data_IF_400437586750
#
_entry.id   IF_400437586750
#
_cell.length_a   1.000
_cell.length_b   1.000
_cell.length_c   1.000
_cell.angle_alpha   90.00
_cell.angle_beta   90.00
_cell.angle_gamma   90.00
#
_symmetry.space_group_name_H-M   'P 1'
#
loop_
_entity.id
_entity.type
_entity.pdbx_description
1 polymer ?
#
# COMPACT_ATOMS: atom_id res chain seq x y z
N UNK A 1 51.82 -7.64 -7.93
CA UNK A 1 51.05 -6.86 -8.40
C UNK A 1 49.41 -6.64 -8.05
N UNK A 2 48.87 -5.63 -8.15
CA UNK A 2 47.92 -5.28 -6.96
C UNK A 2 46.59 -5.47 -7.57
N UNK A 3 45.89 -5.72 -7.26
CA UNK A 3 44.53 -5.81 -7.77
C UNK A 3 43.21 -5.14 -6.67
N UNK A 4 44.19 -3.74 -6.31
CA UNK A 4 43.07 -3.05 -5.42
C UNK A 4 42.12 -2.08 -6.11
N UNK A 5 42.57 -1.56 -7.49
CA UNK A 5 40.89 -0.95 -7.71
C UNK A 5 40.01 -1.45 -7.90
N UNK A 6 40.15 -2.85 -8.05
CA UNK A 6 38.66 -3.61 -8.46
C UNK A 6 37.83 -4.22 -7.22
N UNK A 7 38.22 -4.18 -5.65
CA UNK A 7 37.15 -3.97 -4.96
C UNK A 7 36.61 -3.21 -4.15
N UNK A 8 37.07 -1.45 -4.78
CA UNK A 8 35.78 -0.74 -4.26
C UNK A 8 34.95 -0.54 -5.27
N UNK A 9 34.98 -0.76 -6.36
CA UNK A 9 33.88 -0.92 -7.60
C UNK A 9 33.27 -2.06 -7.63
N UNK A 10 33.36 -3.39 -7.19
CA UNK A 10 32.34 -3.92 -6.64
C UNK A 10 31.61 -3.89 -6.00
N UNK A 11 32.32 -3.30 -4.30
CA UNK A 11 31.49 -2.64 -2.87
C UNK A 11 30.59 -2.10 -3.58
N UNK A 12 30.85 -0.74 -4.33
CA UNK A 12 29.84 0.23 -4.97
C UNK A 12 28.99 -0.60 -6.00
N UNK A 13 29.15 -1.26 -6.48
CA UNK A 13 28.55 -2.18 -7.64
C UNK A 13 27.04 -2.88 -6.71
N UNK A 14 27.99 -3.65 -5.70
CA UNK A 14 26.86 -4.34 -4.65
C UNK A 14 26.11 -3.64 -4.07
N UNK A 15 26.19 -1.84 -3.51
CA UNK A 15 25.64 -1.06 -2.82
C UNK A 15 24.33 -0.94 -3.62
N UNK A 16 24.88 -0.49 -5.05
CA UNK A 16 23.79 0.39 -5.91
C UNK A 16 23.04 -1.05 -6.34
N UNK A 17 23.04 -2.13 -6.58
CA UNK A 17 22.54 -2.82 -7.04
C UNK A 17 21.38 -3.72 -5.57
N UNK A 18 22.04 -3.24 -4.96
CA UNK A 18 20.58 -3.49 -3.40
C UNK A 18 20.52 -2.54 -3.33
N UNK A 19 20.38 -1.13 -2.83
CA UNK A 19 19.63 0.01 -3.50
C UNK A 19 19.15 0.27 -4.08
N UNK A 20 19.37 -0.31 -5.53
CA UNK A 20 17.96 -0.20 -6.77
C UNK A 20 17.28 -0.96 -5.76
N UNK A 21 17.18 -2.26 -6.01
CA UNK A 21 16.27 -3.64 -6.31
C UNK A 21 15.58 -3.93 -4.85
N UNK A 22 15.83 -3.00 -3.50
CA UNK A 22 15.60 -3.39 -2.27
C UNK A 22 15.06 -2.16 -1.66
N UNK A 23 15.12 -0.95 -2.28
CA UNK A 23 15.14 -0.12 -1.52
C UNK A 23 14.29 1.01 -2.66
N UNK A 24 14.45 1.13 -4.10
CA UNK A 24 13.82 2.06 -5.09
C UNK A 24 12.67 1.15 -5.67
N UNK A 25 12.78 0.20 -6.25
CA UNK A 25 11.67 -1.04 -6.74
C UNK A 25 10.71 -1.17 -5.62
N UNK A 26 10.67 -1.28 -4.52
CA UNK A 26 9.61 -1.31 -3.49
C UNK A 26 8.43 0.03 -3.33
N UNK A 27 9.84 1.24 -3.49
CA UNK A 27 9.17 2.38 -3.07
C UNK A 27 8.30 2.50 -4.58
N UNK A 28 8.75 2.62 -5.65
CA UNK A 28 8.36 2.83 -6.74
C UNK A 28 6.94 1.85 -7.09
N UNK A 29 7.19 0.43 -6.44
CA UNK A 29 6.07 -0.13 -6.28
C UNK A 29 4.73 0.43 -5.49
N UNK A 30 5.03 0.60 -4.65
CA UNK A 30 4.40 1.74 -3.57
C UNK A 30 3.61 2.89 -3.85
N UNK A 31 4.48 3.79 -4.42
CA UNK A 31 3.80 4.70 -5.12
C UNK A 31 2.52 4.82 -6.42
N UNK A 32 3.09 3.94 -7.22
CA UNK A 32 2.09 2.85 -8.33
C UNK A 32 0.93 2.92 -7.58
N UNK A 33 0.90 2.02 -6.68
CA UNK A 33 -0.34 1.39 -5.82
C UNK A 33 -0.66 2.78 -5.15
N UNK A 34 -0.24 3.82 -4.36
CA UNK A 34 -0.48 5.09 -4.08
C UNK A 34 -1.80 5.86 -5.13
N UNK A 35 -0.92 5.64 -6.68
CA UNK A 35 -1.61 6.61 -7.54
C UNK A 35 -2.80 5.63 -8.26
N UNK A 36 -2.89 4.47 -8.11
CA UNK A 36 -4.16 3.56 -8.89
C UNK A 36 -5.09 4.38 -8.15
N UNK A 37 -6.31 4.79 -9.64
CA UNK A 37 -7.87 4.65 -9.40
C UNK A 37 -8.49 4.52 -8.55
N UNK A 38 -9.48 4.91 -8.03
CA UNK A 38 -10.03 3.73 -6.97
C UNK A 38 -11.57 3.39 -8.51
N UNK A 39 -11.38 2.32 -8.27
CA UNK A 39 -12.10 0.94 -9.09
C UNK A 39 -13.35 0.30 -8.60
N UNK A 40 -14.48 0.76 -8.68
CA UNK A 40 -15.51 -0.48 -8.10
C UNK A 40 -15.33 -2.01 -9.24
N UNK A 41 -14.98 -2.41 -8.40
CA UNK A 41 -15.18 -4.04 -8.58
C UNK A 41 -16.85 -5.27 -8.65
N UNK A 42 -17.35 -4.73 -7.76
CA UNK A 42 -18.44 -5.01 -7.47
C UNK A 42 -19.45 -4.01 -7.12
N UNK A 43 -20.82 -4.12 -7.51
CA UNK A 43 -21.43 -3.06 -7.10
C UNK A 43 -22.95 -3.73 -6.41
N UNK A 44 -23.88 -3.83 -5.43
CA UNK A 44 -24.99 -4.09 -4.67
C UNK A 44 -25.87 -3.33 -3.99
N UNK A 45 -26.96 -3.09 -4.50
CA UNK A 45 -28.16 -2.56 -3.79
C UNK A 45 -28.73 -2.51 -2.33
N UNK A 46 -28.13 -1.81 -1.76
CA UNK A 46 -28.63 -1.42 -0.04
C UNK A 46 -30.10 -1.11 0.39
N UNK A 47 -30.85 -0.96 -0.20
CA UNK A 47 -31.96 -0.53 -0.30
C UNK A 47 -32.03 1.10 -0.05
N UNK A 48 -33.03 1.65 0.78
CA UNK A 48 -32.91 3.14 1.33
C UNK A 48 -32.85 2.98 2.22
N UNK A 49 -32.03 4.06 3.06
CA UNK A 49 -31.37 4.75 4.53
C UNK A 49 -32.50 5.00 4.75
N UNK A 50 -32.92 4.41 6.14
CA UNK A 50 -34.03 4.44 7.44
C UNK A 50 -33.30 5.30 8.90
N UNK A 51 -32.23 4.64 9.56
CA UNK A 51 -31.83 5.38 10.21
C UNK A 51 -30.18 5.12 10.69
N UNK A 52 -29.46 5.66 11.25
CA UNK A 52 -28.18 5.26 11.86
C UNK A 52 -27.89 5.41 13.06
N UNK A 53 -27.60 4.59 13.79
CA UNK A 53 -27.00 4.29 15.21
C UNK A 53 -26.06 4.31 15.57
N UNK A 54 -24.93 5.01 16.44
CA UNK A 54 -23.35 5.13 16.53
C UNK A 54 -23.16 4.48 17.62
N UNK A 55 -22.27 3.46 18.13
CA UNK A 55 -21.81 2.75 18.90
C UNK A 55 -20.47 2.70 18.85
N UNK A 56 -19.66 3.60 19.56
CA UNK A 56 -18.45 3.63 19.64
C UNK A 56 -17.62 3.94 18.08
N UNK A 57 -16.56 3.41 17.35
CA UNK A 57 -16.18 3.55 15.78
C UNK A 57 -17.27 2.84 15.12
N UNK A 58 -17.78 2.38 15.59
CA UNK A 58 -19.46 1.63 14.46
C UNK A 58 -20.87 2.41 14.58
N UNK A 59 -21.27 2.17 13.12
CA UNK A 59 -22.10 2.56 13.25
C UNK A 59 -23.43 1.64 12.28
N UNK A 60 -24.31 1.29 13.05
CA UNK A 60 -25.12 -0.18 12.85
C UNK A 60 -26.30 1.17 11.72
N UNK A 61 -26.24 0.66 10.69
CA UNK A 61 -26.97 1.90 9.29
C UNK A 61 -28.24 0.89 9.03
N UNK A 62 -29.57 1.21 9.31
CA UNK A 62 -30.40 0.48 8.79
C UNK A 62 -30.96 1.01 7.65
N UNK A 63 -31.56 -0.13 6.41
CA UNK A 63 -31.68 -0.20 5.71
C UNK A 63 -33.27 -0.67 4.99
N UNK A 64 -33.64 -0.31 4.16
CA UNK A 64 -34.70 -0.76 3.57
C UNK A 64 -35.29 -2.57 3.56
N UNK A 65 -33.92 -2.90 3.15
CA UNK A 65 -33.39 -4.46 3.15
C UNK A 65 -32.78 -5.16 3.86
N UNK A 66 -32.14 -4.41 5.62
CA UNK A 66 -31.72 -4.77 6.82
C UNK A 66 -30.72 -3.78 7.43
N UNK A 67 -29.88 -3.93 8.06
CA UNK A 67 -28.81 -3.38 8.69
C UNK A 67 -27.72 -3.56 8.36
N UNK A 68 -26.97 -2.55 8.15
CA UNK A 68 -25.31 -2.78 7.86
C UNK A 68 -24.24 -2.23 8.63
N UNK A 69 -23.52 -2.76 9.46
CA UNK A 69 -22.39 -2.66 10.55
C UNK A 69 -21.37 -1.70 9.79
N UNK A 70 -21.32 -0.33 9.33
CA UNK A 70 -20.26 0.42 8.95
C UNK A 70 -19.21 1.11 10.15
N UNK A 71 -17.87 1.31 9.54
CA UNK A 71 -16.79 2.22 10.27
C UNK A 71 -16.88 3.38 10.53
N UNK A 72 -16.54 3.96 11.35
CA UNK A 72 -17.25 5.29 11.87
C UNK A 72 -18.35 5.95 11.86
N UNK A 73 -18.75 7.21 11.14
CA UNK A 73 -19.98 7.93 11.02
C UNK A 73 -20.67 7.65 9.73
N UNK A 74 -21.82 7.21 9.73
CA UNK A 74 -22.88 7.38 8.10
C UNK A 74 -24.00 7.69 8.89
N UNK A 75 -24.07 8.75 7.71
CA UNK A 75 -25.20 9.77 7.50
C UNK A 75 -25.99 9.78 6.54
N UNK A 76 -27.26 9.96 5.53
CA UNK A 76 -28.13 9.70 4.71
C UNK A 76 -29.45 10.43 4.79
N UNK A 77 -30.09 10.95 4.05
CA UNK A 77 -31.48 11.62 4.41
C UNK A 77 -32.25 10.15 4.39
N UNK A 78 -33.28 10.10 5.01
CA UNK A 78 -34.06 9.09 5.05
C UNK A 78 -35.11 8.68 3.76
N UNK A 79 -34.87 7.62 2.88
CA UNK A 79 -35.36 7.21 1.80
C UNK A 79 -34.05 7.37 0.72
N UNK A 80 -33.13 8.13 0.91
CA UNK A 80 -31.96 8.20 -0.13
C UNK A 80 -31.64 6.56 -0.54
N UNK A 81 -31.18 6.42 -1.70
CA UNK A 81 -30.96 4.78 -2.39
C UNK A 81 -29.59 5.05 -1.89
N UNK A 82 -29.27 3.27 -1.36
CA UNK A 82 -27.54 2.83 -0.79
C UNK A 82 -27.24 2.06 -1.77
N UNK A 83 -25.91 2.24 -2.06
CA UNK A 83 -25.09 1.07 -2.91
C UNK A 83 -24.13 0.14 -1.83
N UNK A 84 -23.80 -0.90 -1.54
CA UNK A 84 -22.72 -1.04 -1.65
C UNK A 84 -22.15 -1.55 -2.89
N UNK A 85 -20.38 -1.15 -2.26
CA UNK A 85 -19.21 -1.29 -3.49
C UNK A 85 -18.26 -2.01 -2.50
N UNK A 86 -17.63 -3.05 -3.79
CA UNK A 86 -15.96 -3.37 -3.45
C UNK A 86 -15.58 -2.57 -4.30
N UNK A 87 -13.95 -1.52 -3.75
CA UNK A 87 -13.41 -1.58 -4.53
C UNK A 87 -11.57 -2.04 -4.38
N UNK A 88 -11.57 -1.52 -5.47
CA UNK A 88 -9.46 -2.47 -4.70
C UNK A 88 -8.91 -1.41 -4.08
N UNK A 89 -9.21 -0.67 -3.33
CA UNK A 89 -7.99 0.61 -2.47
C UNK A 89 -9.10 0.10 -1.07
N UNK A 90 -10.18 -0.11 -0.89
CA UNK A 90 -10.62 0.05 0.41
C UNK A 90 -11.79 -0.83 0.74
N UNK A 91 -11.71 -2.21 0.11
CA UNK A 91 -12.68 -2.86 -0.06
C UNK A 91 -13.93 -3.19 0.25
N UNK A 92 -15.11 -3.52 0.93
CA UNK A 92 -15.98 -3.57 0.84
C UNK A 92 -16.81 -2.17 1.61
N UNK A 93 -17.35 -1.21 0.70
CA UNK A 93 -18.18 0.18 1.53
C UNK A 93 -19.32 0.18 1.14
N UNK A 94 -20.38 0.55 1.89
CA UNK A 94 -21.56 1.48 1.84
C UNK A 94 -21.44 2.85 1.61
N UNK A 95 -22.31 2.98 0.24
CA UNK A 95 -22.48 4.38 -0.24
C UNK A 95 -23.54 5.06 -0.41
N UNK A 96 -23.83 6.31 -0.53
CA UNK A 96 -25.04 7.01 -1.20
C UNK A 96 -25.08 7.17 -2.42
N UNK A 97 -26.46 7.08 -2.96
CA UNK A 97 -26.87 7.54 -4.69
C UNK A 97 -27.09 8.71 -4.62
N UNK A 98 -25.97 9.21 -5.08
CA UNK A 98 -26.25 11.06 -5.55
C UNK A 98 -25.17 11.59 -5.09
N UNK A 99 -25.00 13.04 -5.69
CA UNK A 99 -24.02 14.32 -5.32
C UNK A 99 -24.46 14.40 -3.72
N UNK A 100 -23.83 14.79 -2.98
CA UNK A 100 -22.40 14.08 -2.75
C UNK A 100 -21.84 13.09 -2.66
N UNK A 101 -21.40 12.11 -3.41
CA UNK A 101 -20.87 10.45 -2.96
C UNK A 101 -20.28 10.11 -1.60
N UNK A 102 -21.01 10.27 -0.64
CA UNK A 102 -20.68 9.58 0.91
C UNK A 102 -20.35 7.97 1.06
N UNK A 103 -19.17 7.68 1.03
CA UNK A 103 -18.81 6.38 1.33
C UNK A 103 -17.99 5.87 2.79
N UNK A 104 -18.34 5.09 3.15
CA UNK A 104 -17.83 4.35 4.19
C UNK A 104 -17.26 2.92 4.64
N UNK A 105 -16.35 2.10 5.14
CA UNK A 105 -15.91 0.82 4.87
C UNK A 105 -17.18 0.53 5.74
N UNK A 106 -17.11 -0.61 5.42
CA UNK A 106 -18.65 -2.08 6.36
C UNK A 106 -17.37 -2.95 6.93
N UNK A 107 -17.81 -3.05 8.30
CA UNK A 107 -17.32 -3.81 9.16
C UNK A 107 -17.23 -5.35 9.24
N UNK A 108 -18.02 -5.54 8.24
CA UNK A 108 -18.60 -7.54 8.23
C UNK A 108 -18.73 -7.63 6.66
N UNK A 109 -18.95 -8.72 6.76
CA UNK A 109 -19.51 -9.00 5.05
C UNK A 109 -20.91 -9.20 4.83
N UNK A 110 -20.77 -8.87 3.15
CA UNK A 110 -22.48 -8.76 2.63
C UNK A 110 -22.40 -9.73 2.08
N UNK A 111 -23.85 -10.10 2.11
CA UNK A 111 -24.88 -11.18 2.29
C UNK A 111 -25.53 -11.32 0.95
N UNK A 112 -25.82 -9.63 0.43
CA UNK A 112 -27.19 -9.42 -0.80
C UNK A 112 -26.40 -9.89 -2.21
N UNK A 113 -27.10 -9.91 -3.08
CA UNK A 113 -26.52 -9.58 -4.46
C UNK A 113 -25.39 -8.81 -4.71
N UNK A 114 -24.42 -8.87 -5.60
CA UNK A 114 -23.38 -8.62 -5.85
C UNK A 114 -23.24 -8.49 -7.33
N UNK A 115 -23.09 -7.55 -8.29
CA UNK A 115 -23.13 -7.79 -9.84
C UNK A 115 -21.46 -7.23 -10.13
N UNK A 116 -20.66 -7.78 -10.68
CA UNK A 116 -19.61 -6.99 -11.25
C UNK A 116 -20.06 -6.09 -11.96
N UNK A 117 -19.46 -5.30 -11.58
CA UNK A 117 -19.08 -3.57 -12.35
C UNK A 117 -18.07 -4.46 -13.86
N UNK A 118 -18.90 -4.45 -15.02
CA UNK A 118 -18.96 -4.63 -16.18
C UNK A 118 -17.58 -3.97 -16.56
N UNK A 119 -16.67 -3.31 -16.94
CA UNK A 119 -15.79 -2.73 -17.17
C UNK A 119 -14.04 -2.70 -17.52
N UNK A 120 -14.23 -3.15 -18.53
CA UNK A 120 -12.95 -3.45 -19.28
C UNK A 120 -11.85 -3.95 -18.64
N UNK A 121 -11.22 -5.51 -18.23
CA UNK A 121 -10.62 -6.05 -18.42
C UNK A 121 -9.43 -5.06 -18.09
N UNK A 122 -9.09 -4.84 -16.84
CA UNK A 122 -7.44 -4.60 -16.45
C UNK A 122 -6.97 -5.63 -15.29
N UNK A 123 -6.58 -6.69 -16.26
CA UNK A 123 -5.58 -7.81 -15.85
C UNK A 123 -5.13 -7.54 -14.52
N UNK A 124 -4.54 -6.31 -14.38
CA UNK A 124 -3.28 -5.69 -13.20
C UNK A 124 -4.15 -6.13 -11.60
N UNK A 125 -5.41 -5.89 -11.56
CA UNK A 125 -5.68 -5.27 -10.08
C UNK A 125 -5.95 -6.82 -9.00
N UNK A 126 -6.17 -7.98 -9.74
CA UNK A 126 -6.52 -8.96 -9.08
C UNK A 126 -4.81 -9.68 -8.36
N UNK A 127 -3.86 -9.53 -8.53
CA UNK A 127 -2.74 -10.08 -8.57
C UNK A 127 -1.60 -9.39 -7.80
N UNK A 128 -2.15 -7.81 -7.17
CA UNK A 128 -1.27 -7.11 -6.25
C UNK A 128 -1.77 -7.36 -5.02
N UNK A 129 -2.91 -7.79 -4.24
CA UNK A 129 -3.36 -7.82 -3.34
C UNK A 129 -2.46 -8.52 -2.15
N UNK A 130 -1.35 -9.80 -2.72
CA UNK A 130 -0.29 -10.32 -1.85
C UNK A 130 1.01 -9.37 -1.95
N UNK A 131 1.27 -8.98 -3.10
CA UNK A 131 2.36 -8.07 -3.34
C UNK A 131 2.61 -6.54 -2.19
N UNK A 132 1.21 -6.17 -2.34
CA UNK A 132 1.13 -4.91 -1.31
C UNK A 132 0.91 -5.48 0.32
N UNK A 133 0.91 -6.25 0.73
CA UNK A 133 1.36 -6.80 1.62
C UNK A 133 2.17 -7.04 2.25
N UNK A 134 3.33 -7.42 1.34
CA UNK A 134 4.58 -7.66 1.46
C UNK A 134 5.50 -6.62 0.62
N UNK A 135 5.21 -5.79 0.96
CA UNK A 135 5.81 -4.23 0.17
C UNK A 135 6.32 -3.50 1.47
N UNK A 136 5.48 -3.21 2.77
CA UNK A 136 6.02 -2.76 3.92
C UNK A 136 7.59 -3.26 4.00
N UNK A 137 7.22 -4.88 5.07
CA UNK A 137 8.24 -5.53 4.82
C UNK A 137 9.22 -5.73 3.97
N UNK A 138 9.46 -5.82 3.11
CA UNK A 138 10.44 -5.74 1.96
C UNK A 138 11.24 -4.47 1.98
N UNK A 139 10.75 -3.29 2.01
CA UNK A 139 10.85 -1.95 2.03
C UNK A 139 11.92 -2.02 3.77
N UNK A 140 11.53 -2.66 4.83
CA UNK A 140 12.14 -2.26 5.90
C UNK A 140 13.33 -3.42 5.88
N UNK A 141 13.06 -4.49 5.09
CA UNK A 141 14.52 -5.52 5.11
C UNK A 141 15.38 -4.57 4.69
N UNK A 142 14.56 -4.08 3.35
CA UNK A 142 15.91 -3.49 2.18
C UNK A 142 16.38 -2.53 2.64
N UNK A 143 15.91 -1.26 3.28
CA UNK A 143 16.63 -0.28 3.71
C UNK A 143 17.39 -1.03 4.89
N UNK A 144 17.38 -1.58 5.97
CA UNK A 144 18.42 -1.85 6.64
C UNK A 144 19.69 -2.44 6.11
N UNK A 145 19.29 -3.55 4.97
CA UNK A 145 20.22 -4.09 4.27
C UNK A 145 20.93 -3.08 3.29
N UNK A 146 20.31 -2.00 3.06
CA UNK A 146 21.38 -0.99 2.52
C UNK A 146 21.49 -0.01 3.18
N UNK A 147 21.56 -0.24 4.33
CA UNK A 147 22.35 1.04 5.38
C UNK A 147 23.31 0.11 5.75
N UNK A 148 23.48 -0.76 6.74
CA UNK A 148 24.21 -2.15 6.83
C UNK A 148 25.84 -2.36 5.54
N UNK A 149 25.25 -2.24 4.13
CA UNK A 149 26.09 -2.13 3.34
C UNK A 149 26.68 -1.12 3.20
N UNK A 150 25.91 0.10 3.27
CA UNK A 150 26.65 1.22 3.25
C UNK A 150 27.94 1.78 4.26
N UNK A 151 27.43 1.05 5.54
CA UNK A 151 28.51 1.11 6.99
C UNK A 151 29.71 0.14 6.47
N UNK A 152 29.61 -0.95 5.83
CA UNK A 152 30.52 -1.62 5.43
C UNK A 152 31.23 -1.15 4.27
N UNK A 153 30.92 -0.20 3.40
CA UNK A 153 31.76 0.52 2.09
C UNK A 153 32.33 1.49 2.66
N UNK A 154 31.85 2.15 3.36
CA UNK A 154 32.32 3.08 4.40
C UNK A 154 33.75 2.80 4.81
N UNK A 155 33.18 1.69 6.11
CA UNK A 155 34.49 1.21 6.81
C UNK A 155 35.60 1.19 6.01
N UNK A 156 35.44 0.28 5.08
CA UNK A 156 36.70 -0.23 4.06
C UNK A 156 37.26 0.41 3.62
N UNK A 157 36.50 2.03 3.27
CA UNK A 157 36.87 3.42 2.49
C UNK A 157 37.81 3.95 3.28
N UNK A 158 37.11 3.96 5.12
CA UNK A 158 38.04 4.59 6.16
C UNK A 158 39.53 4.00 6.12
N UNK A 159 39.34 2.23 6.30
CA UNK A 159 40.47 2.00 6.87
C UNK A 159 41.66 2.35 5.46
N UNK A 160 41.86 1.79 4.06
CA UNK A 160 42.23 2.32 3.20
C UNK A 160 42.58 3.86 3.15
N UNK A 161 42.05 5.07 3.73
CA UNK A 161 42.99 6.16 3.87
C UNK A 161 44.09 6.21 5.04
N UNK A 162 43.41 5.76 5.99
CA UNK A 162 44.50 5.20 7.26
C UNK A 162 46.14 4.18 6.65
N UNK A 163 45.45 4.05 5.89
CA UNK A 163 46.61 2.88 5.28
C UNK A 163 47.53 3.38 4.65
N UNK A 164 47.31 4.69 4.06
CA UNK A 164 47.98 5.42 2.78
C UNK A 164 49.04 6.96 3.77
N UNK A 165 48.04 6.77 4.62
CA UNK A 165 48.40 8.14 5.58
C UNK A 165 49.46 7.44 6.56
N UNK A 166 49.56 6.10 6.93
CA UNK A 166 50.98 5.73 7.80
C UNK A 166 51.89 5.28 6.58
N UNK A 167 51.31 4.82 5.64
CA UNK A 167 52.90 5.12 4.07
C UNK A 167 53.62 6.27 4.02
N UNK A 168 52.78 7.10 4.37
CA UNK A 168 53.26 8.78 4.33
C UNK A 168 53.87 8.80 5.05
N UNK A 169 53.47 8.75 6.58
CA UNK A 169 54.74 9.17 7.74
C UNK A 169 56.18 8.19 7.82
N UNK A 170 55.91 7.25 7.35
CA UNK A 170 57.40 6.39 6.62
C UNK A 170 58.29 6.41 6.23
N UNK A 171 58.12 7.23 5.25
CA UNK A 171 59.03 8.38 3.46
C UNK A 171 59.41 9.36 4.32
#
# INVERSE_FOLDING_TARGET
MSNEPQTVHLALGMFLFVLVTFVLVPLTLMLWCHFEPLQVLQSGDAGTFRTAASHGDLTNVATSTGVITVKDGFSALVGQPLLVRTTNKYGLQLCTTGVPHHCTAVSGTWVGPMHTVTRNEHWYIRNFSGIRESLLPMLMMGSVTAFLALIATVAVAADRIRDDEDDRIRR
#
